data_IF_971460772358
#
_entry.id   IF_971460772358
#
_cell.length_a   1.000
_cell.length_b   1.000
_cell.length_c   1.000
_cell.angle_alpha   90.00
_cell.angle_beta   90.00
_cell.angle_gamma   90.00
#
_symmetry.space_group_name_H-M   'P 1'
#
loop_
_entity.id
_entity.type
_entity.pdbx_description
1 polymer ?
#
# COMPACT_ATOMS: atom_id res chain seq x y z
N UNK A 1 86.23 -79.93 -123.06
CA UNK A 1 86.63 -78.71 -122.62
C UNK A 1 85.26 -77.75 -122.42
N UNK A 2 84.51 -77.77 -121.95
CA UNK A 2 83.09 -77.29 -121.77
C UNK A 2 83.42 -76.48 -120.26
N UNK A 3 84.52 -76.86 -119.53
CA UNK A 3 84.70 -76.83 -117.86
C UNK A 3 85.76 -75.43 -117.77
N UNK A 4 86.22 -74.99 -118.44
CA UNK A 4 87.00 -74.18 -117.75
C UNK A 4 86.18 -72.96 -117.94
N UNK A 5 85.17 -72.43 -119.01
CA UNK A 5 84.14 -71.30 -118.74
C UNK A 5 83.31 -71.28 -117.97
N UNK A 6 83.00 -72.05 -116.99
CA UNK A 6 82.23 -72.42 -115.34
C UNK A 6 82.84 -71.53 -114.60
N UNK A 7 84.33 -72.07 -114.61
CA UNK A 7 85.02 -71.15 -113.40
C UNK A 7 85.51 -70.19 -113.58
N UNK A 8 85.91 -69.61 -115.10
CA UNK A 8 85.96 -67.87 -115.08
C UNK A 8 85.12 -67.32 -114.84
N UNK A 9 84.45 -67.53 -115.39
CA UNK A 9 82.62 -66.96 -115.48
C UNK A 9 82.63 -66.69 -113.88
N UNK A 10 82.70 -67.81 -112.53
CA UNK A 10 82.00 -67.45 -111.66
C UNK A 10 83.72 -66.48 -110.77
N UNK A 11 84.70 -66.70 -111.22
CA UNK A 11 85.64 -65.98 -110.34
C UNK A 11 85.66 -64.44 -110.74
N UNK A 12 84.74 -64.04 -111.90
CA UNK A 12 84.48 -62.87 -113.18
C UNK A 12 83.17 -62.54 -111.78
N UNK A 13 82.46 -63.66 -111.71
CA UNK A 13 81.10 -62.87 -110.99
C UNK A 13 81.40 -62.52 -109.60
N UNK A 14 82.32 -63.41 -109.07
CA UNK A 14 82.76 -63.19 -107.93
C UNK A 14 83.69 -61.64 -107.31
N UNK A 15 84.39 -61.38 -108.63
CA UNK A 15 85.26 -60.39 -108.70
C UNK A 15 84.46 -58.91 -108.65
N UNK A 16 83.11 -59.45 -109.56
CA UNK A 16 82.14 -58.31 -110.00
C UNK A 16 81.46 -58.13 -108.68
N UNK A 17 80.81 -59.42 -108.10
CA UNK A 17 80.09 -58.94 -106.24
C UNK A 17 81.42 -58.13 -105.60
N UNK A 18 82.63 -58.69 -105.43
CA UNK A 18 83.62 -58.12 -104.62
C UNK A 18 83.76 -56.59 -105.13
N UNK A 19 83.88 -56.28 -106.21
CA UNK A 19 83.66 -54.93 -106.63
C UNK A 19 82.90 -54.35 -106.73
N UNK A 20 81.45 -54.63 -106.45
CA UNK A 20 80.28 -53.81 -106.51
C UNK A 20 80.15 -53.79 -104.51
N UNK A 21 80.47 -54.24 -104.11
CA UNK A 21 80.39 -54.57 -102.38
C UNK A 21 81.07 -53.61 -101.80
N UNK A 22 82.49 -53.62 -102.71
CA UNK A 22 83.57 -52.58 -101.78
C UNK A 22 82.95 -51.03 -102.79
N UNK A 23 82.32 -50.67 -103.96
CA UNK A 23 81.42 -49.77 -104.47
C UNK A 23 80.32 -49.28 -103.34
N UNK A 24 79.70 -50.42 -103.28
CA UNK A 24 78.28 -49.86 -102.15
C UNK A 24 79.16 -49.52 -101.27
N UNK A 25 80.12 -49.52 -100.61
CA UNK A 25 80.22 -49.90 -98.90
C UNK A 25 80.88 -48.34 -99.02
N UNK A 26 81.96 -47.46 -100.37
CA UNK A 26 82.71 -46.19 -100.44
C UNK A 26 81.49 -45.42 -100.47
N UNK A 27 80.22 -45.77 -101.10
CA UNK A 27 79.29 -45.05 -101.37
C UNK A 27 78.31 -45.08 -100.12
N UNK A 28 78.27 -46.04 -98.94
CA UNK A 28 77.57 -46.04 -98.15
C UNK A 28 78.51 -45.30 -97.03
N UNK A 29 79.71 -45.21 -96.87
CA UNK A 29 80.68 -44.18 -96.90
C UNK A 29 80.50 -42.90 -96.50
N UNK A 30 80.57 -42.38 -97.57
CA UNK A 30 79.70 -41.44 -98.70
C UNK A 30 78.85 -40.30 -97.95
N UNK A 31 77.76 -41.42 -98.40
CA UNK A 31 76.34 -41.00 -97.47
C UNK A 31 76.44 -40.58 -95.94
N UNK A 32 77.13 -41.71 -95.21
CA UNK A 32 77.44 -41.84 -93.90
C UNK A 32 78.14 -40.03 -93.45
N UNK A 33 79.32 -40.29 -93.82
CA UNK A 33 80.00 -38.74 -93.87
C UNK A 33 79.24 -37.32 -94.11
N UNK A 34 78.54 -37.47 -95.08
CA UNK A 34 77.95 -36.20 -96.02
C UNK A 34 76.80 -36.20 -94.45
N UNK A 35 75.65 -37.20 -94.00
CA UNK A 35 74.53 -36.87 -93.42
C UNK A 35 75.23 -36.62 -91.88
N UNK A 36 76.67 -36.90 -91.58
CA UNK A 36 77.55 -36.40 -90.28
C UNK A 36 77.37 -34.86 -90.22
N UNK A 37 78.20 -34.77 -91.53
CA UNK A 37 78.87 -33.57 -91.89
C UNK A 37 77.19 -32.36 -91.39
N UNK A 38 76.10 -32.64 -92.02
CA UNK A 38 75.02 -31.93 -92.17
C UNK A 38 74.07 -32.09 -90.78
N UNK A 39 74.17 -33.32 -90.34
CA UNK A 39 73.68 -32.96 -88.75
C UNK A 39 74.52 -32.06 -87.61
N UNK A 40 75.80 -32.22 -88.19
CA UNK A 40 77.29 -31.06 -86.89
C UNK A 40 76.87 -29.60 -87.86
N UNK A 41 76.29 -29.33 -88.80
CA UNK A 41 76.30 -28.03 -89.31
C UNK A 41 74.59 -27.29 -88.84
N UNK A 42 73.82 -28.45 -88.73
CA UNK A 42 72.43 -28.07 -88.54
C UNK A 42 72.26 -27.97 -86.79
N UNK A 43 73.18 -28.80 -85.94
CA UNK A 43 73.99 -28.95 -84.96
C UNK A 43 74.65 -27.05 -84.08
N UNK A 44 75.04 -27.14 -85.09
CA UNK A 44 75.81 -25.45 -84.71
C UNK A 44 74.88 -24.27 -85.07
N UNK A 45 73.89 -24.37 -86.25
CA UNK A 45 72.87 -23.37 -86.25
C UNK A 45 72.26 -23.37 -85.43
N UNK A 46 71.26 -24.71 -84.58
CA UNK A 46 70.76 -24.44 -83.64
C UNK A 46 71.15 -24.01 -82.39
N UNK A 47 72.24 -24.20 -82.39
CA UNK A 47 73.14 -23.87 -80.86
C UNK A 47 72.95 -21.88 -81.24
N UNK A 48 73.78 -21.69 -82.58
CA UNK A 48 73.97 -20.55 -82.14
C UNK A 48 72.59 -19.45 -82.62
N UNK A 49 71.51 -20.38 -83.04
CA UNK A 49 69.91 -19.96 -83.12
C UNK A 49 69.30 -19.83 -81.54
N UNK A 50 69.82 -20.41 -80.89
CA UNK A 50 69.20 -20.66 -78.99
C UNK A 50 70.42 -19.34 -78.71
N UNK A 51 71.30 -18.95 -78.46
CA UNK A 51 72.42 -18.22 -77.94
C UNK A 51 71.26 -17.14 -78.38
N UNK A 52 71.36 -16.42 -79.46
CA UNK A 52 70.62 -15.20 -80.08
C UNK A 52 69.04 -15.33 -79.75
N UNK A 53 68.16 -16.12 -79.73
CA UNK A 53 67.08 -16.28 -78.55
C UNK A 53 67.47 -15.98 -77.10
N UNK A 54 68.11 -16.26 -76.40
CA UNK A 54 68.56 -16.33 -75.32
C UNK A 54 68.97 -14.81 -74.88
N UNK A 55 69.90 -14.29 -75.94
CA UNK A 55 70.24 -12.74 -75.94
C UNK A 55 69.12 -11.79 -76.19
N UNK A 56 68.28 -12.24 -77.11
CA UNK A 56 67.06 -11.68 -77.57
C UNK A 56 66.09 -11.09 -76.29
N UNK A 57 65.64 -12.25 -75.22
CA UNK A 57 65.08 -12.32 -74.36
C UNK A 57 65.96 -11.65 -73.31
N UNK A 58 66.82 -11.50 -72.95
CA UNK A 58 67.42 -11.20 -71.96
C UNK A 58 67.38 -9.44 -72.12
N UNK A 59 67.70 -9.06 -73.32
CA UNK A 59 67.32 -7.44 -74.10
C UNK A 59 66.07 -7.37 -73.94
N UNK A 60 65.10 -7.83 -74.22
CA UNK A 60 63.51 -7.76 -73.98
C UNK A 60 63.13 -7.45 -72.86
N UNK A 61 63.65 -8.30 -71.33
CA UNK A 61 63.10 -8.45 -70.38
C UNK A 61 64.03 -7.00 -69.41
N UNK A 62 65.33 -6.71 -70.20
CA UNK A 62 66.18 -5.58 -69.92
C UNK A 62 65.03 -4.47 -70.16
N UNK A 63 64.83 -4.06 -71.41
CA UNK A 63 64.10 -3.09 -72.06
C UNK A 63 62.37 -3.04 -71.20
N UNK A 64 62.13 -3.85 -70.85
CA UNK A 64 60.58 -4.32 -70.19
C UNK A 64 61.01 -3.27 -68.61
N UNK A 65 61.72 -4.02 -67.85
CA UNK A 65 61.84 -3.54 -66.66
C UNK A 65 61.97 -2.07 -66.88
N UNK A 66 63.01 -1.63 -67.63
CA UNK A 66 63.41 0.04 -67.67
C UNK A 66 62.13 0.30 -68.19
N UNK A 67 60.91 0.07 -68.43
CA UNK A 67 60.11 0.92 -68.82
C UNK A 67 59.07 0.48 -68.28
N UNK A 68 58.90 -0.34 -67.28
CA UNK A 68 58.46 -0.70 -65.75
C UNK A 68 59.01 0.75 -64.83
N UNK A 69 60.12 0.86 -64.92
CA UNK A 69 60.80 1.59 -63.83
C UNK A 69 60.31 2.69 -64.04
N UNK A 70 60.37 3.35 -65.49
CA UNK A 70 60.29 4.66 -65.85
C UNK A 70 58.20 5.34 -65.87
N UNK A 71 58.03 3.38 -66.25
CA UNK A 71 56.21 3.93 -65.60
C UNK A 71 55.71 4.53 -64.04
N UNK A 72 56.58 3.64 -62.98
CA UNK A 72 56.50 3.99 -61.81
C UNK A 72 56.89 5.72 -61.38
N UNK A 73 58.24 5.81 -62.36
CA UNK A 73 58.70 6.91 -61.63
C UNK A 73 57.69 8.09 -62.42
N UNK A 74 57.23 8.17 -63.36
CA UNK A 74 56.18 9.19 -63.94
C UNK A 74 54.76 9.01 -63.36
N UNK A 75 54.76 7.93 -63.00
CA UNK A 75 53.36 7.97 -61.67
C UNK A 75 53.70 8.77 -60.60
N UNK A 76 54.48 8.55 -59.91
CA UNK A 76 55.00 9.25 -58.89
C UNK A 76 55.29 10.51 -59.04
N UNK A 77 55.83 11.01 -60.07
CA UNK A 77 55.66 12.39 -60.85
C UNK A 77 54.46 13.35 -60.75
N UNK A 78 53.59 12.45 -61.56
CA UNK A 78 52.20 12.93 -61.86
C UNK A 78 51.40 13.23 -60.19
N UNK A 79 51.61 12.06 -59.41
CA UNK A 79 50.78 11.83 -57.86
C UNK A 79 51.50 13.18 -56.98
N UNK A 80 53.24 13.42 -57.57
CA UNK A 80 53.59 14.53 -56.56
C UNK A 80 53.14 16.28 -57.16
N UNK A 81 53.40 16.26 -58.86
CA UNK A 81 52.93 17.50 -59.52
C UNK A 81 51.60 17.82 -58.97
N UNK A 82 50.66 16.55 -59.05
CA UNK A 82 49.09 16.75 -58.60
C UNK A 82 48.84 17.80 -56.87
N UNK A 83 49.59 17.19 -56.47
CA UNK A 83 49.90 17.53 -54.79
C UNK A 83 50.24 18.96 -54.75
N UNK A 84 51.80 19.39 -55.21
CA UNK A 84 52.21 20.83 -55.35
C UNK A 84 51.12 21.57 -56.33
N UNK A 85 50.79 21.25 -57.19
CA UNK A 85 49.34 22.00 -57.82
C UNK A 85 48.04 22.42 -56.80
N UNK A 86 47.80 21.47 -56.15
CA UNK A 86 46.44 21.41 -55.20
C UNK A 86 46.82 22.34 -53.85
N UNK A 87 48.22 22.40 -53.69
CA UNK A 87 48.79 23.57 -52.31
C UNK A 87 48.85 24.87 -52.96
N UNK A 88 48.94 25.20 -54.68
CA UNK A 88 49.47 26.45 -55.33
C UNK A 88 47.63 26.96 -55.45
N UNK A 89 46.84 25.87 -55.95
CA UNK A 89 45.92 26.57 -56.09
C UNK A 89 44.65 27.33 -54.86
N UNK A 90 44.63 28.32 -55.43
CA UNK A 90 44.08 29.14 -53.97
C UNK A 90 42.71 28.92 -54.09
N UNK A 91 41.99 28.29 -55.23
CA UNK A 91 40.61 28.03 -54.21
C UNK A 91 40.61 26.62 -54.05
N UNK A 92 41.18 25.85 -54.16
CA UNK A 92 41.85 24.43 -53.03
C UNK A 92 41.89 24.76 -51.38
N UNK A 93 42.93 25.95 -51.36
CA UNK A 93 43.24 26.18 -50.24
C UNK A 93 42.53 27.29 -49.25
N UNK A 94 41.36 27.75 -50.44
CA UNK A 94 40.41 28.48 -49.75
C UNK A 94 39.33 27.47 -49.11
N UNK A 95 38.62 26.60 -50.34
CA UNK A 95 38.01 25.53 -49.72
C UNK A 95 38.22 24.78 -48.12
N UNK A 96 39.69 24.38 -48.27
CA UNK A 96 40.13 23.97 -47.13
C UNK A 96 40.35 24.51 -45.61
N UNK A 97 39.98 25.74 -46.18
CA UNK A 97 40.02 26.95 -45.24
C UNK A 97 38.82 26.82 -44.24
N UNK A 98 37.98 27.31 -45.33
CA UNK A 98 36.24 27.36 -45.48
C UNK A 98 35.57 25.98 -44.40
N UNK A 99 36.03 24.55 -44.67
CA UNK A 99 35.39 23.47 -44.23
C UNK A 99 35.85 23.42 -42.80
N UNK A 100 37.65 23.95 -42.37
CA UNK A 100 38.62 23.76 -41.08
C UNK A 100 37.34 24.73 -40.28
N UNK A 101 36.88 25.86 -40.93
CA UNK A 101 36.22 27.25 -39.91
C UNK A 101 35.16 26.02 -39.39
N UNK A 102 34.41 26.06 -40.46
CA UNK A 102 33.20 25.13 -40.30
C UNK A 102 33.55 24.00 -39.17
N UNK A 103 34.27 23.01 -38.97
CA UNK A 103 34.33 21.88 -38.38
C UNK A 103 34.77 22.60 -37.09
N UNK A 104 35.82 23.60 -36.88
CA UNK A 104 35.82 23.93 -35.02
C UNK A 104 34.46 25.03 -34.85
N UNK A 105 33.64 25.62 -35.59
CA UNK A 105 32.24 26.03 -35.27
C UNK A 105 31.74 24.55 -34.53
N UNK A 106 31.32 23.52 -35.84
CA UNK A 106 30.57 21.98 -35.31
C UNK A 106 31.25 21.86 -34.07
N UNK A 107 32.60 22.01 -33.71
CA UNK A 107 33.23 21.20 -32.83
C UNK A 107 32.53 22.31 -31.30
N UNK A 108 33.06 22.96 -31.64
CA UNK A 108 32.46 24.34 -30.40
C UNK A 108 30.80 24.09 -29.75
N UNK A 109 30.00 24.24 -31.35
CA UNK A 109 28.85 23.69 -30.69
C UNK A 109 28.52 23.00 -30.03
N UNK A 110 29.36 21.04 -30.81
CA UNK A 110 28.75 20.19 -29.82
C UNK A 110 29.84 19.77 -28.42
N UNK A 111 30.34 21.06 -27.64
CA UNK A 111 30.72 20.83 -26.65
C UNK A 111 29.85 21.51 -25.62
N UNK A 112 29.42 22.86 -26.16
CA UNK A 112 28.59 23.82 -25.52
C UNK A 112 27.31 22.73 -25.56
N UNK A 113 26.78 22.25 -26.25
CA UNK A 113 25.65 21.19 -26.41
C UNK A 113 26.31 20.14 -25.13
N UNK A 114 26.77 19.74 -25.34
CA UNK A 114 27.35 18.34 -24.18
C UNK A 114 27.63 19.02 -23.20
N UNK A 115 27.40 20.19 -22.72
CA UNK A 115 28.33 20.81 -21.28
C UNK A 115 26.64 21.16 -21.07
N UNK A 116 25.98 21.56 -21.89
CA UNK A 116 24.54 22.52 -21.32
C UNK A 116 23.37 21.26 -21.18
N UNK A 117 23.82 19.85 -21.81
CA UNK A 117 23.18 18.73 -21.46
C UNK A 117 23.70 18.02 -19.81
N UNK A 118 24.84 18.42 -19.91
CA UNK A 118 25.75 17.65 -18.38
C UNK A 118 25.36 18.43 -17.31
N UNK A 119 24.93 20.02 -17.31
CA UNK A 119 24.52 20.68 -16.58
C UNK A 119 22.97 20.80 -16.29
N UNK A 120 22.12 20.53 -17.23
CA UNK A 120 20.65 20.22 -17.19
C UNK A 120 20.42 18.99 -16.41
N UNK A 121 21.37 17.84 -16.41
CA UNK A 121 21.57 16.73 -15.93
C UNK A 121 21.44 16.91 -14.28
N UNK A 122 22.69 17.79 -14.25
CA UNK A 122 23.20 17.45 -13.07
C UNK A 122 22.15 18.41 -12.59
N UNK A 123 21.83 19.47 -12.60
CA UNK A 123 20.46 20.07 -12.22
C UNK A 123 19.34 19.41 -11.63
N UNK A 124 18.77 18.78 -12.58
CA UNK A 124 17.75 17.85 -12.36
C UNK A 124 17.80 16.97 -11.39
N UNK A 125 19.28 15.93 -11.49
CA UNK A 125 19.39 15.12 -10.21
C UNK A 125 19.86 15.97 -8.86
N UNK A 126 20.33 17.52 -8.98
CA UNK A 126 20.04 18.54 -7.27
C UNK A 126 18.85 18.33 -6.99
N UNK A 127 18.04 18.67 -8.23
CA UNK A 127 16.30 19.31 -8.10
C UNK A 127 15.58 17.72 -7.31
N UNK A 128 15.71 16.51 -7.99
CA UNK A 128 15.23 15.30 -7.41
C UNK A 128 15.51 14.91 -6.36
N UNK A 129 17.01 15.12 -5.72
CA UNK A 129 17.22 14.64 -4.55
C UNK A 129 17.17 15.89 -3.63
N UNK A 130 16.95 16.73 -3.77
CA UNK A 130 16.28 17.71 -2.67
C UNK A 130 14.66 17.57 -2.28
N UNK A 131 13.90 17.06 -3.43
CA UNK A 131 12.72 16.23 -3.62
C UNK A 131 12.58 15.16 -2.62
N UNK A 132 13.85 14.75 -2.90
CA UNK A 132 13.66 13.13 -2.08
C UNK A 132 13.78 13.20 -0.95
N UNK A 133 15.01 14.30 -0.37
CA UNK A 133 15.04 14.49 1.24
C UNK A 133 13.72 15.53 1.67
N UNK A 134 13.19 16.39 0.88
CA UNK A 134 12.03 16.96 1.70
C UNK A 134 11.05 15.98 1.71
N UNK A 135 10.71 15.33 1.13
CA UNK A 135 9.82 13.62 0.92
C UNK A 135 10.09 13.21 2.34
N UNK A 136 11.40 12.73 2.66
CA UNK A 136 11.87 11.90 3.69
C UNK A 136 11.50 12.99 4.45
N UNK A 137 12.08 13.64 4.90
CA UNK A 137 11.94 14.84 6.28
C UNK A 137 10.41 14.75 6.64
N UNK A 138 9.51 15.28 5.71
CA UNK A 138 7.94 15.18 5.62
C UNK A 138 7.57 14.13 6.51
N UNK A 139 7.74 12.50 5.96
CA UNK A 139 7.66 11.28 6.58
C UNK A 139 8.09 10.89 7.70
N UNK A 140 9.46 11.45 7.91
CA UNK A 140 10.05 11.32 9.39
C UNK A 140 8.97 11.70 10.36
N UNK A 141 8.40 13.62 10.26
CA UNK A 141 7.54 14.17 10.95
C UNK A 141 6.74 13.19 11.37
N UNK A 142 5.97 12.76 10.05
CA UNK A 142 4.41 12.54 9.85
C UNK A 142 4.50 10.81 10.94
N UNK A 143 5.67 10.62 10.87
CA UNK A 143 5.41 8.80 11.81
C UNK A 143 5.76 9.39 13.08
N UNK A 144 6.60 10.47 13.41
CA UNK A 144 7.03 11.21 14.82
C UNK A 144 5.63 11.64 15.17
N UNK A 145 4.50 12.50 14.77
CA UNK A 145 3.60 12.76 14.80
C UNK A 145 2.11 11.47 15.27
N UNK A 146 2.21 10.21 14.08
CA UNK A 146 1.66 9.57 14.64
C UNK A 146 2.28 8.90 15.80
N UNK A 147 3.04 8.36 16.35
CA UNK A 147 3.83 7.92 17.26
C UNK A 147 3.22 8.70 18.30
N UNK A 148 3.74 9.98 18.52
CA UNK A 148 2.79 10.74 19.25
C UNK A 148 1.87 10.95 20.00
N UNK A 149 0.86 10.59 18.82
CA UNK A 149 -0.61 10.70 19.15
C UNK A 149 -1.03 9.45 19.49
N UNK A 150 -0.56 8.01 18.79
CA UNK A 150 -0.50 7.01 19.44
C UNK A 150 -0.23 7.28 21.13
N UNK A 151 0.78 7.13 21.67
CA UNK A 151 0.89 7.90 23.10
C UNK A 151 -0.09 8.40 23.82
N UNK A 152 -0.13 9.56 23.29
CA UNK A 152 -1.28 9.99 23.81
C UNK A 152 -2.92 9.12 24.20
N UNK A 153 -3.35 9.17 22.85
CA UNK A 153 -4.23 8.01 23.43
C UNK A 153 -4.40 6.59 23.79
N UNK A 154 -3.25 5.69 24.27
CA UNK A 154 -2.68 4.86 25.22
C UNK A 154 -3.15 5.59 26.43
N UNK A 155 -2.37 6.78 26.38
CA UNK A 155 -2.25 7.01 27.94
C UNK A 155 -3.37 7.48 28.19
N UNK A 156 -4.55 8.61 27.85
CA UNK A 156 -5.70 8.53 27.67
C UNK A 156 -6.70 7.28 28.19
N UNK A 157 -6.71 6.31 27.43
CA UNK A 157 -6.98 5.08 27.84
C UNK A 157 -6.80 4.87 29.10
N UNK A 158 -5.59 4.98 29.32
CA UNK A 158 -5.35 3.95 30.84
C UNK A 158 -5.69 5.05 32.02
N UNK A 159 -6.09 6.57 31.63
CA UNK A 159 -6.51 7.36 32.91
C UNK A 159 -8.04 7.50 32.58
N UNK A 160 -8.84 6.99 31.89
CA UNK A 160 -10.29 6.60 31.17
C UNK A 160 -10.48 5.42 32.57
N UNK A 161 -9.28 4.18 32.10
CA UNK A 161 -9.63 3.44 32.75
C UNK A 161 -9.84 3.22 33.98
N UNK A 162 -8.36 4.01 34.84
CA UNK A 162 -8.55 4.35 36.19
C UNK A 162 -9.70 5.12 36.81
N UNK A 163 -10.19 6.02 36.09
CA UNK A 163 -11.55 6.90 36.16
C UNK A 163 -12.69 6.31 36.44
N UNK A 164 -12.83 5.10 35.34
CA UNK A 164 -13.66 4.40 35.52
C UNK A 164 -13.17 3.26 36.90
N UNK A 165 -12.27 2.93 37.51
CA UNK A 165 -12.39 2.11 38.41
C UNK A 165 -12.82 2.73 39.56
N UNK A 166 -12.07 3.75 39.72
CA UNK A 166 -12.44 4.63 40.81
C UNK A 166 -13.70 5.15 40.81
N UNK A 167 -14.64 5.23 39.98
CA UNK A 167 -16.26 5.21 39.82
C UNK A 167 -16.98 4.44 39.95
N UNK A 168 -16.46 3.40 39.82
CA UNK A 168 -17.34 2.20 39.91
C UNK A 168 -17.00 1.47 41.42
N UNK A 169 -15.70 2.06 42.19
CA UNK A 169 -15.78 1.77 43.40
C UNK A 169 -16.83 2.47 44.22
N UNK A 170 -16.60 4.21 43.83
CA UNK A 170 -17.60 4.85 44.31
C UNK A 170 -19.23 4.46 44.39
N UNK A 171 -19.47 4.18 42.92
CA UNK A 171 -20.63 3.42 42.71
C UNK A 171 -21.37 2.65 43.57
N UNK A 172 -20.42 1.15 44.28
CA UNK A 172 -20.88 0.28 44.96
C UNK A 172 -21.15 1.11 46.26
N UNK A 173 -19.96 2.04 46.54
CA UNK A 173 -20.33 2.19 48.14
C UNK A 173 -21.25 3.33 48.46
N UNK A 174 -21.77 4.13 47.18
CA UNK A 174 -22.66 4.59 46.87
C UNK A 174 -24.33 3.74 46.94
N UNK A 175 -24.25 2.74 46.47
CA UNK A 175 -25.43 2.19 46.76
C UNK A 175 -25.38 1.35 47.59
N UNK A 176 -24.53 0.56 48.29
CA UNK A 176 -24.16 0.14 49.78
C UNK A 176 -24.78 1.05 51.00
N UNK A 177 -23.99 2.47 50.93
CA UNK A 177 -24.96 3.36 51.65
C UNK A 177 -26.52 3.87 51.54
N UNK A 178 -26.63 3.74 50.09
CA UNK A 178 -28.16 3.61 49.74
C UNK A 178 -28.93 2.84 50.48
N UNK A 179 -28.38 1.70 50.65
CA UNK A 179 -29.14 0.14 50.99
C UNK A 179 -29.25 0.41 52.43
N UNK A 180 -28.19 0.97 53.17
CA UNK A 180 -28.15 0.92 55.09
C UNK A 180 -28.70 2.14 55.73
N UNK A 181 -28.99 2.82 54.51
CA UNK A 181 -29.30 4.11 55.00
C UNK A 181 -31.22 4.22 54.78
N UNK A 182 -31.58 3.10 54.11
CA UNK A 182 -32.95 2.77 53.23
C UNK A 182 -33.78 1.92 53.94
N UNK A 183 -34.43 1.93 55.14
CA UNK A 183 -35.34 0.98 56.12
C UNK A 183 -36.01 -0.02 54.49
N UNK A 184 -35.85 -0.60 54.34
CA UNK A 184 -37.21 -1.58 53.73
C UNK A 184 -38.48 -1.24 54.13
N UNK A 185 -39.05 -1.12 52.85
CA UNK A 185 -40.92 -0.10 53.03
C UNK A 185 -41.38 -1.58 53.63
N UNK A 186 -41.58 -2.75 53.63
CA UNK A 186 -42.08 -3.34 54.04
C UNK A 186 -42.39 -3.28 55.57
N UNK A 187 -40.89 -3.28 56.05
CA UNK A 187 -40.68 -3.13 57.69
C UNK A 187 -41.11 -1.70 57.80
N UNK A 188 -41.28 -0.44 57.05
CA UNK A 188 -41.94 0.58 57.07
C UNK A 188 -43.26 0.67 57.38
N UNK A 189 -44.05 -0.35 56.49
CA UNK A 189 -45.46 -0.92 56.45
C UNK A 189 -45.96 -1.53 57.58
N UNK A 190 -45.58 -2.42 58.27
CA UNK A 190 -45.77 -3.36 59.50
C UNK A 190 -45.79 -2.14 60.27
N UNK A 191 -44.54 -1.41 60.87
CA UNK A 191 -44.50 -0.62 61.88
C UNK A 191 -45.50 0.41 61.67
N UNK A 192 -46.29 0.49 60.62
CA UNK A 192 -47.23 1.93 60.81
C UNK A 192 -48.24 0.93 61.02
N UNK A 193 -48.69 0.00 60.83
CA UNK A 193 -49.56 -1.15 61.24
C UNK A 193 -49.55 -1.46 63.04
N UNK A 194 -48.06 -0.68 62.98
CA UNK A 194 -48.29 -1.04 64.92
C UNK A 194 -49.11 -0.32 66.03
N UNK A 195 -49.70 -0.31 66.54
CA UNK A 195 -51.02 0.13 67.47
C UNK A 195 -49.81 1.23 68.28
N UNK A 196 -50.41 2.55 68.25
CA UNK A 196 -49.72 3.75 68.69
C UNK A 196 -49.73 3.38 70.52
N UNK A 197 -50.38 2.92 70.66
CA UNK A 197 -49.87 2.84 72.24
C UNK A 197 -48.66 1.78 72.36
N UNK A 198 -48.70 0.31 71.49
CA UNK A 198 -47.30 -0.19 71.70
C UNK A 198 -46.13 0.63 70.85
N UNK A 199 -46.76 1.20 70.27
CA UNK A 199 -45.25 2.12 69.88
C UNK A 199 -44.45 3.22 70.92
N UNK A 200 -45.51 3.60 71.29
CA UNK A 200 -45.80 4.36 72.75
C UNK A 200 -44.92 4.11 73.73
N UNK A 201 -44.99 3.01 74.00
CA UNK A 201 -44.19 2.29 75.41
C UNK A 201 -43.16 1.70 75.10
N UNK A 202 -42.93 1.47 73.75
CA UNK A 202 -41.34 0.98 73.35
C UNK A 202 -40.58 2.46 73.07
N UNK A 203 -40.88 3.09 73.00
CA UNK A 203 -40.16 4.61 73.11
C UNK A 203 -40.23 5.19 74.40
N UNK A 204 -40.75 4.95 75.67
CA UNK A 204 -40.89 5.37 77.16
C UNK A 204 -40.00 4.68 77.61
N UNK A 205 -39.92 3.31 76.95
CA UNK A 205 -39.24 2.13 77.42
C UNK A 205 -37.79 2.41 76.76
N UNK A 206 -37.83 3.30 75.89
CA UNK A 206 -36.02 3.46 75.37
C UNK A 206 -35.44 2.36 73.93
N UNK A 207 -36.58 1.46 73.89
CA UNK A 207 -36.18 0.24 73.47
C UNK A 207 -37.09 0.88 71.98
N UNK A 208 -36.80 1.52 70.75
CA UNK A 208 -37.00 2.22 69.77
C UNK A 208 -36.86 1.25 68.89
N UNK A 209 -35.30 0.43 68.90
CA UNK A 209 -34.75 -0.12 67.71
C UNK A 209 -35.46 -1.12 67.76
N UNK A 210 -36.41 -1.93 68.76
CA UNK A 210 -36.89 -3.31 68.44
C UNK A 210 -38.28 -2.66 67.81
N UNK A 211 -38.62 -1.41 67.69
CA UNK A 211 -40.05 -1.50 67.15
C UNK A 211 -40.09 -2.18 65.52
N UNK A 212 -39.21 -2.23 64.84
CA UNK A 212 -39.42 -3.31 63.44
C UNK A 212 -39.56 -4.75 64.06
N UNK A 213 -39.07 -5.19 65.34
CA UNK A 213 -38.99 -6.46 65.55
C UNK A 213 -40.46 -6.74 66.18
N UNK A 214 -40.89 -6.28 66.92
CA UNK A 214 -42.53 -6.00 67.00
C UNK A 214 -43.65 -5.75 66.69
N UNK A 215 -43.22 -4.78 65.22
CA UNK A 215 -43.66 -5.12 64.17
C UNK A 215 -44.31 -6.17 62.93
N UNK A 216 -42.71 -7.12 62.74
CA UNK A 216 -42.75 -7.78 62.06
C UNK A 216 -43.86 -9.09 63.11
N UNK A 217 -43.65 -9.42 64.32
CA UNK A 217 -44.05 -10.29 65.17
C UNK A 217 -45.82 -9.88 65.42
N UNK A 218 -46.15 -8.98 64.67
CA UNK A 218 -47.41 -7.92 64.61
C UNK A 218 -48.15 -7.97 66.29
N UNK A 219 -47.65 -7.70 67.28
CA UNK A 219 -47.75 -7.72 68.72
C UNK A 219 -49.01 -6.62 68.87
N UNK A 220 -50.31 -6.95 69.51
CA UNK A 220 -51.34 -5.66 69.43
C UNK A 220 -51.20 -5.84 70.91
N UNK A 221 -51.36 -4.13 70.99
CA UNK A 221 -51.92 -3.93 72.50
C UNK A 221 -52.02 -5.10 73.51
N UNK A 222 -53.49 -5.45 73.03
CA UNK A 222 -53.75 -7.00 74.01
C UNK A 222 -52.93 -8.25 74.22
N UNK A 223 -51.84 -8.60 73.15
CA UNK A 223 -50.69 -9.21 73.12
C UNK A 223 -49.64 -8.95 74.39
N UNK A 224 -49.32 -7.22 73.54
CA UNK A 224 -47.83 -6.68 74.77
C UNK A 224 -48.21 -6.74 76.03
N UNK A 225 -49.65 -6.77 76.56
CA UNK A 225 -50.22 -6.49 77.97
C UNK A 225 -50.03 -8.09 78.84
N UNK A 226 -49.73 -9.43 77.53
CA UNK A 226 -49.47 -10.79 78.40
C UNK A 226 -48.44 -11.24 77.93
N UNK A 227 -47.20 -10.45 77.72
CA UNK A 227 -45.93 -11.03 77.27
C UNK A 227 -45.23 -10.99 78.21
N UNK A 228 -44.19 -12.38 78.68
CA UNK A 228 -43.37 -12.64 80.20
C UNK A 228 -41.91 -12.39 79.49
N UNK A 229 -41.39 -12.20 80.34
CA UNK A 229 -39.90 -11.61 80.78
C UNK A 229 -38.85 -12.98 79.43
N UNK A 230 -39.51 -13.96 79.06
CA UNK A 230 -39.17 -14.78 78.12
C UNK A 230 -39.62 -14.78 76.79
N UNK A 231 -41.09 -14.69 76.32
CA UNK A 231 -41.37 -13.99 75.22
C UNK A 231 -40.15 -13.07 74.86
N UNK A 232 -39.88 -11.69 76.06
CA UNK A 232 -38.92 -10.79 75.22
C UNK A 232 -38.43 -10.67 74.94
N UNK A 233 -37.08 -12.24 75.66
CA UNK A 233 -36.00 -12.92 75.30
C UNK A 233 -35.99 -13.49 73.63
N UNK A 234 -37.29 -14.69 73.64
CA UNK A 234 -37.24 -15.16 72.14
C UNK A 234 -37.91 -14.21 71.02
N UNK A 235 -38.40 -12.57 71.35
CA UNK A 235 -38.07 -11.73 70.19
C UNK A 235 -36.81 -11.10 70.25
N UNK A 236 -35.88 -11.63 70.67
CA UNK A 236 -34.24 -10.94 70.70
C UNK A 236 -33.81 -9.71 71.72
N UNK A 237 -34.76 -9.28 72.20
CA UNK A 237 -34.39 -8.48 73.52
C UNK A 237 -33.46 -9.21 74.95
N UNK A 238 -32.24 -9.25 74.92
CA UNK A 238 -31.61 -10.09 75.41
C UNK A 238 -30.75 -9.43 76.51
N UNK A 239 -30.88 -7.75 76.68
CA UNK A 239 -30.77 -6.77 77.81
C UNK A 239 -31.46 -6.96 78.80
N UNK A 240 -31.12 -7.13 79.85
CA UNK A 240 -32.55 -7.27 81.24
C UNK A 240 -32.60 -5.88 81.15
N UNK A 241 -32.11 -4.72 81.49
CA UNK A 241 -32.38 -3.51 81.35
C UNK A 241 -34.00 -3.25 80.66
N UNK A 242 -33.47 -3.36 78.96
CA UNK A 242 -34.66 -3.00 78.64
C UNK A 242 -35.96 -3.92 78.72
N UNK A 243 -35.60 -5.25 78.85
CA UNK A 243 -36.98 -5.88 79.19
C UNK A 243 -37.60 -5.70 80.29
N UNK A 244 -36.52 -5.11 81.81
CA UNK A 244 -37.46 -4.75 82.88
C UNK A 244 -38.24 -3.49 82.56
N UNK A 245 -37.94 -2.55 81.65
CA UNK A 245 -37.93 -1.05 81.52
C UNK A 245 -39.22 -1.32 80.74
N UNK A 246 -39.40 -2.57 78.90
CA UNK A 246 -40.81 -2.69 78.82
C UNK A 246 -42.25 -2.63 79.79
N UNK A 247 -42.02 -4.13 80.37
CA UNK A 247 -43.09 -4.79 81.40
C UNK A 247 -43.26 -3.61 82.77
N UNK A 248 -42.51 -2.88 83.07
CA UNK A 248 -43.09 -1.66 83.64
C UNK A 248 -43.82 -0.70 83.19
N UNK A 249 -43.47 -0.47 81.86
CA UNK A 249 -44.38 0.57 81.05
C UNK A 249 -45.53 0.06 80.56
N UNK A 250 -45.78 -1.25 80.23
CA UNK A 250 -46.94 -2.38 80.14
C UNK A 250 -47.72 -2.15 81.12
N UNK A 251 -47.24 -2.22 82.70
CA UNK A 251 -48.23 -2.25 83.85
C UNK A 251 -48.54 -0.93 84.20
N UNK A 252 -47.81 0.37 83.58
CA UNK A 252 -47.69 1.40 83.96
C UNK A 252 -49.09 1.42 83.24
N UNK A 253 -49.52 1.10 81.93
CA UNK A 253 -50.06 1.50 80.24
C UNK A 253 -51.68 0.87 81.05
N UNK A 254 -51.43 -0.34 81.58
CA UNK A 254 -52.89 -1.49 82.47
C UNK A 254 -53.74 -0.48 83.21
N UNK A 255 -52.81 0.13 84.13
CA UNK A 255 -53.21 0.96 85.18
C UNK A 255 -54.01 2.09 84.68
N UNK A 256 -53.66 2.84 84.06
CA UNK A 256 -54.24 4.17 83.30
C UNK A 256 -55.03 3.58 82.01
N UNK A 257 -55.91 2.71 81.70
CA UNK A 257 -56.81 2.12 80.96
C UNK A 257 -57.58 1.92 82.14
N UNK A 258 -57.51 0.94 82.99
CA UNK A 258 -58.32 1.15 83.82
C UNK A 258 -58.97 2.11 84.90
N UNK A 259 -58.07 3.21 85.22
CA UNK A 259 -58.55 4.36 85.16
C UNK A 259 -59.57 5.24 84.24
N UNK A 260 -59.17 5.32 82.50
CA UNK A 260 -60.10 5.72 81.46
C UNK A 260 -61.40 4.64 81.53
N UNK A 261 -61.22 3.69 81.48
CA UNK A 261 -62.16 2.56 81.57
C UNK A 261 -63.68 3.05 82.61
N UNK A 262 -63.05 3.69 84.42
CA UNK A 262 -63.77 3.93 84.90
C UNK A 262 -64.29 5.26 84.40
N UNK A 263 -63.57 6.48 83.75
CA UNK A 263 -64.05 7.60 83.53
C UNK A 263 -65.44 7.51 82.14
N UNK A 264 -64.89 6.46 81.39
CA UNK A 264 -65.66 6.17 80.60
C UNK A 264 -67.46 5.53 80.75
N UNK A 265 -67.69 5.21 82.15
CA UNK A 265 -68.44 4.54 82.45
C UNK A 265 -69.24 5.64 83.48
N UNK A 266 -68.68 6.67 83.76
CA UNK A 266 -69.16 7.76 84.33
C UNK A 266 -69.92 8.88 83.24
N UNK A 267 -69.16 8.72 82.33
CA UNK A 267 -69.97 10.16 81.44
C UNK A 267 -71.00 9.58 80.11
N UNK A 268 -71.47 8.08 80.62
CA UNK A 268 -72.49 7.62 80.07
C UNK A 268 -74.52 8.09 80.43
N UNK A 269 -74.13 9.05 81.13
CA UNK A 269 -75.11 8.94 82.35
C UNK A 269 -75.55 10.46 82.24
N UNK A 270 -74.92 11.22 81.26
CA UNK A 270 -75.07 12.86 80.64
C UNK A 270 -75.23 13.11 79.68
N UNK A 271 -76.30 12.87 78.86
CA UNK A 271 -76.48 13.25 77.46
C UNK A 271 -77.97 13.92 77.04
N UNK A 272 -78.23 14.67 77.43
CA UNK A 272 -79.28 15.45 76.66
C UNK A 272 -78.74 17.05 76.08
N UNK A 273 -79.38 17.24 74.78
CA UNK A 273 -79.22 18.75 74.13
C UNK A 273 -77.71 19.34 73.88
N UNK A 274 -77.22 19.59 72.39
CA UNK A 274 -78.01 20.22 71.50
C UNK A 274 -76.97 20.30 69.76
N UNK A 275 -77.92 19.80 68.88
CA UNK A 275 -77.51 20.38 67.58
C UNK A 275 -75.91 20.24 66.97
N UNK A 276 -75.76 19.47 65.81
CA UNK A 276 -76.71 19.89 64.47
C UNK A 276 -75.73 21.29 63.76
N UNK A 277 -74.69 20.75 62.68
CA UNK A 277 -74.58 21.09 61.41
C UNK A 277 -73.70 20.60 60.87
N UNK A 278 -74.14 20.28 59.43
CA UNK A 278 -73.50 20.02 58.28
C UNK A 278 -72.30 19.00 57.60
N UNK A 279 -72.99 18.36 56.32
CA UNK A 279 -72.10 17.48 55.07
C UNK A 279 -71.37 18.35 54.40
N UNK A 280 -70.56 17.73 54.18
CA UNK A 280 -70.01 17.76 52.17
C UNK A 280 -70.04 19.01 51.52
N UNK A 281 -68.83 19.07 50.58
CA UNK A 281 -69.03 17.59 49.50
C UNK A 281 -67.76 17.55 48.52
N UNK A 282 -67.00 16.76 48.18
CA UNK A 282 -67.00 15.88 46.77
C UNK A 282 -66.72 16.37 45.29
N UNK A 283 -65.97 16.32 45.00
CA UNK A 283 -65.60 17.08 43.35
C UNK A 283 -64.54 16.09 42.67
N UNK A 284 -65.39 15.50 41.85
CA UNK A 284 -64.72 14.67 40.36
C UNK A 284 -63.63 15.50 39.47
N UNK A 285 -62.98 14.42 38.54
CA UNK A 285 -61.99 14.90 37.49
C UNK A 285 -62.37 15.32 36.63
N UNK A 286 -61.97 16.18 35.40
CA UNK A 286 -61.42 15.30 34.35
C UNK A 286 -59.67 15.66 33.54
N UNK A 287 -59.33 14.71 33.00
CA UNK A 287 -58.08 15.24 32.03
C UNK A 287 -58.55 16.01 30.93
N UNK A 288 -58.15 16.81 29.81
CA UNK A 288 -56.75 16.22 28.45
C UNK A 288 -56.12 17.29 28.39
N UNK A 289 -54.80 17.02 27.75
CA UNK A 289 -53.94 17.59 25.92
C UNK A 289 -52.85 18.86 26.80
N UNK A 290 -52.06 18.07 26.36
CA UNK A 290 -50.86 18.89 25.82
C UNK A 290 -51.41 19.58 24.44
N UNK A 291 -50.91 20.64 23.40
CA UNK A 291 -48.81 20.47 23.53
C UNK A 291 -48.99 21.91 23.42
N UNK A 292 -47.10 22.20 23.53
CA UNK A 292 -46.06 23.38 22.51
C UNK A 292 -45.44 23.94 23.82
N UNK A 293 -43.96 23.50 23.37
CA UNK A 293 -42.75 24.46 23.46
C UNK A 293 -42.99 25.29 22.00
N UNK A 294 -42.22 26.44 21.97
CA UNK A 294 -41.23 26.65 22.70
C UNK A 294 -40.39 27.90 22.73
N UNK A 295 -39.68 28.60 23.80
CA UNK A 295 -38.80 29.32 23.33
C UNK A 295 -37.77 29.21 23.88
N UNK A 296 -36.27 29.83 23.05
CA UNK A 296 -34.85 29.84 22.54
C UNK A 296 -33.50 30.37 23.62
N UNK A 297 -32.99 29.61 23.89
CA UNK A 297 -31.62 30.13 23.92
C UNK A 297 -30.41 29.32 23.26
N UNK A 298 -29.41 30.00 22.80
CA UNK A 298 -28.56 28.84 21.78
C UNK A 298 -27.33 28.20 22.44
N UNK A 299 -27.40 27.02 21.95
CA UNK A 299 -26.51 26.17 22.50
C UNK A 299 -25.90 25.85 21.19
N UNK A 300 -24.22 25.80 21.14
CA UNK A 300 -23.51 26.12 20.12
C UNK A 300 -23.23 24.26 20.20
N UNK A 301 -23.46 23.75 18.67
CA UNK A 301 -23.06 22.16 18.88
C UNK A 301 -21.37 22.25 18.30
N UNK A 302 -21.08 21.56 19.40
CA UNK A 302 -19.52 21.07 19.03
C UNK A 302 -19.60 19.38 18.54
N UNK A 303 -20.29 19.60 17.71
CA UNK A 303 -20.00 18.37 16.68
C UNK A 303 -19.23 18.63 15.62
N UNK A 304 -17.72 17.71 15.20
CA UNK A 304 -17.10 17.78 14.18
C UNK A 304 -17.88 17.61 12.52
N UNK A 305 -17.60 18.37 11.66
CA UNK A 305 -18.45 18.41 10.80
C UNK A 305 -19.00 16.68 10.16
N UNK A 306 -20.14 16.65 10.08
CA UNK A 306 -20.60 15.33 9.78
C UNK A 306 -19.55 15.40 7.85
N UNK A 307 -18.86 14.30 7.78
CA UNK A 307 -18.26 13.80 6.68
C UNK A 307 -19.47 13.53 6.35
N UNK A 308 -19.78 13.86 5.52
CA UNK A 308 -20.87 13.06 4.12
C UNK A 308 -20.21 11.59 4.07
N UNK A 309 -20.39 10.92 4.82
CA UNK A 309 -20.14 9.57 4.73
C UNK A 309 -20.90 8.94 3.33
N UNK A 310 -20.22 9.57 2.34
CA UNK A 310 -20.53 9.13 0.76
C UNK A 310 -20.21 7.67 1.14
N UNK A 311 -21.13 6.32 0.81
CA UNK A 311 -21.20 5.27 0.91
C UNK A 311 -20.47 4.99 -0.65
N UNK A 312 -19.21 4.54 -0.64
CA UNK A 312 -18.49 4.30 -1.89
C UNK A 312 -17.33 4.75 -1.84
N UNK A 313 -16.53 5.84 -1.26
CA UNK A 313 -15.50 6.72 -1.10
C UNK A 313 -14.25 5.39 -1.30
N UNK A 314 -13.62 4.98 -2.72
CA UNK A 314 -12.75 3.87 -3.14
C UNK A 314 -13.20 2.76 -3.36
N UNK A 315 -14.53 2.22 -4.22
CA UNK A 315 -15.29 1.51 -4.86
C UNK A 315 -15.04 1.44 -6.43
N UNK A 316 -14.63 0.40 -7.39
CA UNK A 316 -14.79 0.47 -8.56
C UNK A 316 -15.71 0.75 -8.86
N UNK A 317 -16.04 1.51 -10.47
CA UNK A 317 -17.34 1.44 -11.13
C UNK A 317 -18.07 0.60 -11.39
N UNK A 318 -19.36 0.21 -10.99
CA UNK A 318 -20.18 -0.90 -11.04
C UNK A 318 -21.06 -0.83 -12.19
N UNK A 319 -20.43 -0.02 -12.80
CA UNK A 319 -20.84 -0.23 -14.11
C UNK A 319 -19.92 -0.45 -15.74
N UNK A 320 -18.44 -0.09 -15.70
CA UNK A 320 -17.54 -0.49 -16.23
C UNK A 320 -16.64 -1.98 -15.50
N UNK A 321 -16.72 -1.73 -13.92
CA UNK A 321 -15.81 -2.04 -12.89
C UNK A 321 -14.28 -2.12 -13.16
N UNK A 322 -14.04 -1.43 -14.42
CA UNK A 322 -12.39 -1.02 -15.06
C UNK A 322 -11.50 0.14 -13.99
N UNK A 323 -12.15 1.10 -13.93
CA UNK A 323 -11.68 2.53 -12.96
C UNK A 323 -12.71 2.73 -11.88
N UNK A 324 -12.00 3.53 -11.23
CA UNK A 324 -12.50 3.83 -9.60
C UNK A 324 -13.63 4.74 -10.05
N UNK A 325 -14.54 4.31 -9.16
CA UNK A 325 -15.87 5.93 -8.72
C UNK A 325 -15.18 6.61 -8.16
N UNK A 326 -15.40 7.67 -9.50
CA UNK A 326 -15.39 9.08 -9.24
C UNK A 326 -16.25 10.34 -8.91
N UNK A 327 -17.13 10.19 -9.32
CA UNK A 327 -18.60 11.17 -8.96
C UNK A 327 -19.57 10.03 -8.16
N UNK A 328 -19.77 11.88 -7.20
CA UNK A 328 -20.73 11.77 -6.06
C UNK A 328 -22.36 12.04 -6.96
N UNK A 329 -23.15 11.36 -6.82
CA UNK A 329 -24.51 12.23 -6.82
C UNK A 329 -25.27 12.88 -6.09
N UNK A 330 -25.55 14.12 -5.83
CA UNK A 330 -26.26 14.76 -4.78
C UNK A 330 -27.25 14.65 -4.00
N UNK A 331 -28.01 13.90 -5.62
CA UNK A 331 -29.01 13.82 -4.53
C UNK A 331 -29.56 12.77 -4.01
N UNK A 332 -28.76 11.73 -4.12
CA UNK A 332 -28.50 10.25 -2.98
C UNK A 332 -27.69 10.18 -2.14
N UNK A 333 -26.71 10.83 -2.42
CA UNK A 333 -25.25 10.67 -1.91
C UNK A 333 -24.35 9.35 -2.26
N UNK A 334 -24.46 8.68 -3.35
CA UNK A 334 -24.07 7.38 -3.77
C UNK A 334 -22.51 8.04 -4.67
N UNK A 335 -21.57 7.29 -4.48
CA UNK A 335 -20.68 7.14 -5.20
C UNK A 335 -20.01 6.45 -5.73
N UNK A 336 -20.47 5.58 -6.95
CA UNK A 336 -20.78 4.40 -7.38
C UNK A 336 -20.06 4.22 -8.95
N UNK A 337 -19.57 5.63 -10.15
CA UNK A 337 -19.55 5.13 -11.33
C UNK A 337 -18.33 6.23 -11.45
N UNK A 338 -17.30 5.49 -12.45
CA UNK A 338 -16.26 6.65 -13.17
C UNK A 338 -17.14 8.13 -13.53
N UNK A 339 -16.41 8.67 -14.38
CA UNK A 339 -16.59 10.03 -14.76
C UNK A 339 -17.20 9.89 -16.54
N UNK A 340 -16.57 8.69 -17.37
CA UNK A 340 -16.92 8.29 -18.57
C UNK A 340 -18.83 7.46 -18.42
N UNK A 341 -18.59 6.62 -17.37
CA UNK A 341 -20.03 5.77 -16.94
C UNK A 341 -20.89 6.41 -16.21
N UNK A 342 -20.82 7.93 -15.70
CA UNK A 342 -21.56 9.07 -14.91
C UNK A 342 -22.33 9.75 -15.75
N UNK A 343 -21.83 10.12 -17.08
CA UNK A 343 -22.39 10.94 -18.08
C UNK A 343 -23.97 10.43 -18.55
N UNK A 344 -24.04 9.51 -18.96
CA UNK A 344 -25.10 9.13 -19.80
C UNK A 344 -26.46 8.39 -19.04
N UNK A 345 -26.04 8.66 -17.29
CA UNK A 345 -26.88 7.83 -16.45
C UNK A 345 -28.25 9.17 -15.96
N UNK A 346 -29.50 8.98 -16.09
CA UNK A 346 -30.61 9.70 -15.79
C UNK A 346 -30.76 8.99 -14.25
N UNK A 347 -30.67 8.14 -13.77
CA UNK A 347 -30.88 7.30 -12.31
C UNK A 347 -29.89 6.81 -11.81
N UNK A 348 -29.59 6.68 -10.41
CA UNK A 348 -28.56 6.32 -9.70
C UNK A 348 -28.76 4.44 -9.80
N UNK A 349 -26.98 4.11 -10.20
CA UNK A 349 -27.27 2.57 -10.05
C UNK A 349 -27.52 1.86 -8.66
N UNK A 350 -27.42 2.56 -7.56
CA UNK A 350 -27.46 2.16 -6.64
C UNK A 350 -28.52 2.55 -5.89
N UNK A 351 -29.49 3.36 -6.26
CA UNK A 351 -30.55 3.47 -5.31
C UNK A 351 -31.66 3.89 -6.43
N UNK A 352 -31.65 4.39 -7.76
CA UNK A 352 -32.39 4.33 -8.36
C UNK A 352 -33.12 5.51 -8.53
N UNK A 353 -32.92 6.30 -7.83
CA UNK A 353 -33.01 7.90 -7.56
C UNK A 353 -32.76 9.03 -9.19
N UNK A 354 -33.18 9.85 -9.45
CA UNK A 354 -32.99 10.78 -10.14
C UNK A 354 -32.08 11.33 -9.98
N UNK A 355 -30.84 11.67 -11.01
CA UNK A 355 -29.59 12.46 -10.85
C UNK A 355 -30.09 14.14 -11.27
N UNK A 356 -29.33 14.94 -10.21
CA UNK A 356 -29.82 16.25 -11.10
C UNK A 356 -28.85 17.28 -10.93
N UNK A 357 -27.72 16.62 -9.93
CA UNK A 357 -26.11 17.08 -9.87
C UNK A 357 -25.65 16.14 -9.35
N UNK A 358 -24.16 15.91 -10.25
CA UNK A 358 -23.06 15.27 -10.37
C UNK A 358 -21.88 16.72 -9.89
N UNK A 359 -20.86 15.85 -8.81
CA UNK A 359 -19.75 16.69 -8.47
C UNK A 359 -18.87 15.00 -8.99
N UNK A 360 -18.05 15.97 -9.25
CA UNK A 360 -16.34 14.71 -9.71
C UNK A 360 -15.59 15.29 -8.55
N UNK A 361 -15.10 14.13 -8.10
CA UNK A 361 -14.62 13.90 -6.42
C UNK A 361 -12.51 13.78 -7.12
N UNK A 362 -11.77 14.59 -7.08
CA UNK A 362 -10.41 14.58 -7.79
C UNK A 362 -9.14 14.14 -6.92
#
# INVERSE_FOLDING_TARGET
MINLRKKEVLDAMQEMLLSNDALSQLIQRYIENKEEITRSAHMIDDDVSGLLKELFNVKSAEQQDLIEHLLKEEKLQKEAFESLQLKKDSKHTRIKAQINMIYQELAGLTAIEREQRRQHQQNQMITLEQKRQALTDLLIQLMNEKESREKQLRQRMLEMEEQREANQTDYWLVQYQRLMDRKPQSLMDMEMRLESAVSNILKSAKAADYISVFARHRITIETMCNLTDEDLKQMGMHELGLRKAVLREIEAYKMGEEEKAAVKQKKLEDWDEEDRFMKSPKGEMPIPVEPSAPDKSPVIPSSPPLEVIARGINSECVICMDKQSSVLFLTCGHVCSCQECAEPLDDCPMCRGKITQRILLI
#
